data_IF_469372665070
#
_entry.id   IF_469372665070
#
_cell.length_a   1.000
_cell.length_b   1.000
_cell.length_c   1.000
_cell.angle_alpha   90.00
_cell.angle_beta   90.00
_cell.angle_gamma   90.00
#
_symmetry.space_group_name_H-M   'P 1'
#
loop_
_entity.id
_entity.type
_entity.pdbx_description
1 polymer ?
#
# COMPACT_ATOMS: atom_id res chain seq x y z
N UNK A 1 7.96 11.38 -1.02
CA UNK A 1 6.78 10.96 -1.88
C UNK A 1 5.97 10.04 -0.56
N UNK A 2 6.72 8.55 -0.41
CA UNK A 2 6.31 7.49 0.79
C UNK A 2 6.80 7.78 2.26
N UNK A 3 7.69 8.10 2.02
CA UNK A 3 8.30 9.04 3.66
C UNK A 3 7.70 10.09 3.90
N UNK A 4 6.61 10.50 3.06
CA UNK A 4 5.75 12.22 3.75
C UNK A 4 4.44 11.63 3.93
N UNK A 5 3.72 10.45 3.74
CA UNK A 5 2.80 9.82 3.97
C UNK A 5 2.36 8.81 5.55
N UNK A 6 1.19 9.07 5.47
CA UNK A 6 0.41 8.28 6.90
C UNK A 6 -0.47 7.25 6.57
N UNK A 7 -0.10 5.76 6.64
CA UNK A 7 -1.10 4.70 6.10
C UNK A 7 -1.04 4.07 7.71
N UNK A 8 -0.83 4.37 8.94
CA UNK A 8 -1.49 4.00 10.05
C UNK A 8 -2.77 3.43 10.30
N UNK A 9 -2.95 2.31 10.86
CA UNK A 9 -4.62 2.19 10.62
C UNK A 9 -5.65 2.65 9.85
N UNK A 10 -5.35 2.75 8.37
CA UNK A 10 -5.71 3.12 7.10
C UNK A 10 -6.32 1.77 6.55
N UNK A 11 -7.44 1.21 6.33
CA UNK A 11 -7.80 0.29 5.51
C UNK A 11 -7.54 0.22 4.17
N UNK A 12 -6.68 -1.26 3.79
CA UNK A 12 -6.39 -1.33 2.05
C UNK A 12 -8.22 -1.99 1.65
N UNK A 13 -8.86 -1.28 0.41
CA UNK A 13 -10.45 -1.59 0.36
C UNK A 13 -10.33 -2.10 -1.45
N UNK A 14 -8.74 -2.20 -1.97
CA UNK A 14 -8.73 -3.02 -3.16
C UNK A 14 -7.18 -3.15 -3.48
N UNK A 15 -6.99 -4.51 -4.27
CA UNK A 15 -5.50 -4.56 -5.19
C UNK A 15 -6.38 -4.09 -6.19
N UNK A 16 -5.47 -3.62 -7.46
CA UNK A 16 -5.56 -3.56 -8.53
C UNK A 16 -4.42 -3.63 -9.85
N UNK A 17 -4.53 -4.82 -10.73
CA UNK A 17 -3.65 -5.51 -11.41
C UNK A 17 -4.09 -5.11 -12.93
N UNK A 18 -3.33 -3.80 -13.25
CA UNK A 18 -3.11 -4.09 -14.87
C UNK A 18 -2.06 -4.30 -15.63
N UNK A 19 -1.76 -5.96 -15.79
CA UNK A 19 -0.72 -6.82 -16.53
C UNK A 19 -0.23 -6.16 -17.69
N UNK A 20 -1.11 -5.13 -18.36
CA UNK A 20 -0.50 -4.83 -19.89
C UNK A 20 0.88 -3.91 -19.50
N UNK A 21 -0.17 -2.88 -18.92
CA UNK A 21 1.23 -1.57 -18.05
C UNK A 21 2.15 -2.15 -17.32
N UNK A 22 1.74 -3.67 -16.53
CA UNK A 22 3.14 -4.09 -15.37
C UNK A 22 2.49 -2.76 -14.24
N UNK A 23 0.88 -2.24 -13.81
CA UNK A 23 1.04 -1.32 -12.70
C UNK A 23 0.22 -2.23 -11.69
N UNK A 24 0.53 -2.44 -10.58
CA UNK A 24 -0.41 -2.63 -9.20
C UNK A 24 -1.15 -0.93 -8.40
N UNK A 25 -1.80 -0.90 -8.27
CA UNK A 25 -2.54 0.06 -7.50
C UNK A 25 -3.59 -0.57 -6.05
N UNK A 26 -2.72 -0.30 -4.74
CA UNK A 26 -3.39 -0.32 -3.88
C UNK A 26 -4.23 0.90 -3.49
N UNK A 27 -5.75 1.07 -3.00
CA UNK A 27 -6.56 1.34 -2.37
C UNK A 27 -6.56 1.69 -1.82
N UNK A 28 -6.46 2.70 -0.68
CA UNK A 28 -6.57 3.11 0.70
C UNK A 28 -7.40 4.06 1.17
N UNK A 29 -8.47 3.75 2.28
CA UNK A 29 -9.36 4.85 2.56
C UNK A 29 -8.88 6.09 2.82
N UNK A 30 -8.12 6.25 3.21
CA UNK A 30 -7.49 7.68 3.57
C UNK A 30 -5.55 7.57 3.57
N UNK A 31 -5.50 8.39 2.65
CA UNK A 31 -3.75 8.27 2.90
C UNK A 31 -3.90 9.92 3.27
N UNK A 32 -2.78 9.75 4.47
CA UNK A 32 -2.67 11.21 4.94
C UNK A 32 -1.17 12.04 5.03
N UNK A 33 -1.05 12.80 4.49
CA UNK A 33 0.24 13.96 3.93
C UNK A 33 0.79 14.67 4.71
N UNK A 34 2.47 14.86 4.89
CA UNK A 34 2.81 15.67 5.62
C UNK A 34 3.08 17.28 4.90
N UNK A 35 2.51 18.21 5.41
CA UNK A 35 2.29 19.40 4.87
C UNK A 35 3.50 19.81 3.68
N UNK A 36 3.43 20.06 2.76
CA UNK A 36 4.58 20.56 1.61
C UNK A 36 5.80 21.54 2.93
N UNK A 37 6.95 21.59 3.07
CA UNK A 37 7.95 22.00 3.14
C UNK A 37 8.14 21.55 4.75
N UNK A 38 7.38 21.03 5.28
CA UNK A 38 7.67 20.57 7.27
C UNK A 38 8.11 19.17 6.63
N UNK A 39 8.65 18.54 8.03
CA UNK A 39 9.18 17.33 8.70
C UNK A 39 8.54 16.67 9.32
N UNK A 40 7.61 17.35 10.17
CA UNK A 40 6.84 17.01 11.33
C UNK A 40 5.23 16.88 11.07
N UNK A 41 4.65 15.87 11.87
CA UNK A 41 3.61 15.39 12.03
C UNK A 41 2.46 16.19 13.13
N UNK A 42 1.98 17.15 12.12
CA UNK A 42 1.10 18.16 13.29
C UNK A 42 -0.50 18.21 12.85
N UNK A 43 -0.99 16.79 12.41
CA UNK A 43 -2.43 16.33 12.01
C UNK A 43 -3.14 17.41 11.17
N UNK A 44 -2.17 17.88 10.22
CA UNK A 44 -3.01 18.78 8.78
C UNK A 44 -3.34 17.74 7.92
N UNK A 45 -4.71 17.77 7.60
CA UNK A 45 -5.95 16.75 7.07
C UNK A 45 -6.08 17.71 5.69
N UNK A 46 -5.32 19.03 5.19
CA UNK A 46 -6.58 19.67 3.87
C UNK A 46 -5.93 19.13 2.93
N UNK A 47 -4.21 17.92 3.25
CA UNK A 47 -4.19 17.64 1.97
C UNK A 47 -4.50 16.06 2.24
N UNK A 48 -4.87 15.52 2.87
CA UNK A 48 -5.45 13.90 2.83
C UNK A 48 -6.25 13.14 1.61
N UNK A 49 -6.09 12.58 1.35
CA UNK A 49 -6.87 11.95 -0.02
C UNK A 49 -7.55 10.84 0.10
N UNK A 50 -8.55 11.04 0.56
CA UNK A 50 -9.91 10.42 0.36
C UNK A 50 -9.85 8.98 -0.31
N UNK A 51 -9.90 7.73 -0.38
CA UNK A 51 -9.54 6.62 -1.48
C UNK A 51 -8.91 7.11 -2.68
N UNK A 52 -7.85 7.14 -1.93
CA UNK A 52 -6.15 7.67 -3.03
C UNK A 52 -6.01 6.22 -2.72
N UNK A 53 -4.90 6.21 -3.87
CA UNK A 53 -4.04 4.94 -4.34
C UNK A 53 -2.56 4.67 -4.13
N UNK A 54 -2.10 4.27 -3.72
CA UNK A 54 -0.44 3.85 -3.81
C UNK A 54 -0.55 3.13 -5.19
N UNK A 55 0.36 3.33 -5.88
CA UNK A 55 0.84 2.86 -7.12
C UNK A 55 2.49 2.76 -7.51
N UNK A 56 2.37 1.62 -8.00
CA UNK A 56 3.50 1.11 -8.30
C UNK A 56 3.56 0.43 -9.86
N UNK A 57 4.89 0.46 -10.58
CA UNK A 57 4.88 0.41 -12.29
C UNK A 57 6.29 -0.38 -12.30
N UNK A 58 5.81 -0.73 -13.64
CA UNK A 58 7.26 -2.00 -14.22
C UNK A 58 7.35 -2.78 -13.05
N UNK A 59 6.11 -3.30 -12.29
CA UNK A 59 6.05 -4.53 -11.25
C UNK A 59 6.91 -5.72 -11.75
N UNK A 60 7.86 -6.15 -11.31
CA UNK A 60 8.28 -7.50 -11.51
C UNK A 60 7.78 -8.60 -10.53
N UNK A 61 7.63 -8.45 -9.31
CA UNK A 61 7.32 -9.51 -8.01
C UNK A 61 6.67 -8.83 -7.38
N UNK A 62 5.40 -9.69 -7.06
CA UNK A 62 4.28 -9.48 -6.61
C UNK A 62 3.97 -10.80 -5.71
N UNK A 63 4.07 -10.70 -4.68
CA UNK A 63 3.45 -11.48 -3.06
C UNK A 63 2.23 -11.41 -1.98
N UNK A 64 2.01 -12.21 -1.47
CA UNK A 64 1.17 -11.94 -0.54
C UNK A 64 1.57 -13.06 0.27
N UNK A 65 2.52 -12.78 1.62
CA UNK A 65 2.80 -13.62 3.02
C UNK A 65 1.75 -13.68 4.31
N UNK A 66 1.35 -14.64 4.80
CA UNK A 66 1.17 -16.17 4.20
C UNK A 66 0.25 -16.11 2.83
N UNK A 67 1.03 -17.19 1.82
CA UNK A 67 0.06 -17.54 1.01
C UNK A 67 -1.52 -17.73 0.95
N UNK A 68 -2.01 -17.33 0.31
CA UNK A 68 -3.70 -17.14 0.36
C UNK A 68 -4.28 -16.19 1.29
N UNK A 69 -3.65 -15.28 1.84
CA UNK A 69 -4.23 -13.75 2.29
C UNK A 69 -4.45 -12.84 1.56
N UNK A 70 -5.60 -12.12 2.16
CA UNK A 70 -6.48 -11.51 1.65
C UNK A 70 -6.08 -9.76 2.34
N UNK A 71 -5.42 -9.18 2.18
CA UNK A 71 -5.18 -7.72 2.99
C UNK A 71 -6.27 -6.83 3.27
N UNK A 72 -7.73 -7.14 3.68
CA UNK A 72 -8.27 -6.32 3.47
C UNK A 72 -9.07 -5.55 4.92
N UNK A 73 -8.28 -5.20 5.68
CA UNK A 73 -8.18 -4.78 6.76
C UNK A 73 -6.92 -3.32 7.10
N UNK A 74 -6.71 -2.85 7.94
CA UNK A 74 -5.32 -1.91 7.80
C UNK A 74 -4.23 -1.95 7.77
N UNK A 75 -3.71 -1.33 7.15
CA UNK A 75 -1.90 -1.12 7.24
C UNK A 75 -0.99 -1.14 8.65
N UNK A 76 -0.64 -1.79 8.79
CA UNK A 76 0.43 -1.39 10.31
C UNK A 76 1.67 -0.64 9.87
N UNK A 77 2.31 -1.06 8.63
CA UNK A 77 3.87 -0.13 8.05
C UNK A 77 3.77 -0.61 6.51
N UNK A 78 4.85 0.75 6.02
CA UNK A 78 5.15 0.18 4.98
C UNK A 78 7.22 0.47 4.94
N UNK A 79 7.41 -0.45 4.67
CA UNK A 79 9.12 -0.47 4.87
C UNK A 79 9.50 -0.18 3.12
N UNK A 80 10.12 0.46 2.59
CA UNK A 80 11.04 0.39 1.38
C UNK A 80 12.35 0.09 1.14
N UNK A 81 12.65 -0.89 0.43
CA UNK A 81 14.37 -0.82 0.12
C UNK A 81 14.55 -0.94 -1.18
N UNK A 82 15.89 -0.12 -0.98
CA UNK A 82 16.36 -0.50 -2.31
C UNK A 82 17.16 -1.74 -2.94
N UNK A 83 16.76 -2.20 -3.94
CA UNK A 83 17.30 -2.99 -4.38
C UNK A 83 18.87 -3.04 -5.41
N UNK A 84 18.73 -2.13 -6.00
CA UNK A 84 19.69 -2.15 -6.83
C UNK A 84 19.47 -0.41 -7.49
N UNK A 85 20.30 0.19 -8.73
CA UNK A 85 19.64 1.32 -9.01
C UNK A 85 18.78 1.79 -9.90
N UNK A 86 18.03 0.83 -10.23
CA UNK A 86 17.09 0.42 -11.02
C UNK A 86 15.91 0.37 -10.75
N UNK A 87 15.51 -0.41 -9.12
CA UNK A 87 14.26 -1.24 -8.23
C UNK A 87 14.10 -1.16 -6.84
N UNK A 88 13.18 -1.25 -6.47
CA UNK A 88 12.39 -0.94 -4.93
C UNK A 88 11.68 -2.05 -4.88
N UNK A 89 12.26 -2.32 -3.49
CA UNK A 89 11.11 -3.32 -2.93
C UNK A 89 10.40 -2.76 -1.83
N UNK A 90 9.37 -3.13 -1.86
CA UNK A 90 8.30 -2.20 -0.81
C UNK A 90 7.59 -3.95 0.10
N UNK A 91 7.57 -3.66 1.39
CA UNK A 91 7.00 -4.38 2.12
C UNK A 91 5.86 -3.92 2.75
N UNK A 92 4.33 -4.15 2.45
CA UNK A 92 3.54 -3.59 3.11
C UNK A 92 3.07 -4.10 4.59
N UNK A 93 3.27 -4.49 5.45
CA UNK A 93 2.36 -4.81 6.59
C UNK A 93 0.62 -4.15 6.77
N UNK A 94 -0.02 -5.45 6.56
CA UNK A 94 -1.23 -5.26 6.91
C UNK A 94 -1.80 -6.51 7.74
N UNK A 95 -3.22 -5.77 8.39
CA UNK A 95 -3.97 -7.16 8.77
C UNK A 95 -5.09 -7.37 7.63
N UNK A 96 -5.16 -8.70 7.88
CA UNK A 96 -6.58 -9.09 7.24
C UNK A 96 -7.13 -10.55 7.24
N UNK A 97 -7.57 -10.92 6.07
CA UNK A 97 -7.91 -12.85 6.36
C UNK A 97 -6.70 -13.78 6.14
N UNK A 98 -6.61 -14.10 7.16
CA UNK A 98 -4.81 -15.52 6.94
C UNK A 98 -5.83 -16.69 6.46
N UNK A 99 -4.89 -17.19 5.96
CA UNK A 99 -5.37 -18.55 5.61
C UNK A 99 -5.27 -19.86 6.87
N UNK A 100 -6.71 -20.45 7.20
CA UNK A 100 -6.69 -20.94 8.67
C UNK A 100 -6.13 -22.29 8.32
N UNK A 101 -5.48 -23.19 8.68
CA UNK A 101 -4.93 -23.96 8.88
C UNK A 101 -6.03 -25.44 9.05
N UNK A 102 -7.23 -24.91 10.18
CA UNK A 102 -8.08 -25.54 10.77
C UNK A 102 -9.47 -25.45 10.01
N UNK A 103 -10.29 -26.42 9.31
CA UNK A 103 -11.58 -26.23 8.49
C UNK A 103 -12.67 -26.14 9.71
N UNK A 104 -13.08 -25.05 9.11
CA UNK A 104 -14.52 -24.66 9.54
C UNK A 104 -14.62 -23.14 10.37
N UNK A 105 -13.38 -22.55 10.63
CA UNK A 105 -13.32 -21.08 10.92
C UNK A 105 -13.20 -20.49 9.50
N UNK A 106 -13.48 -19.45 9.31
CA UNK A 106 -14.23 -18.45 8.03
C UNK A 106 -13.59 -17.26 8.09
N UNK A 107 -13.05 -16.82 9.37
CA UNK A 107 -12.80 -15.60 9.99
C UNK A 107 -11.80 -15.42 10.39
N UNK A 108 -10.39 -16.20 10.31
CA UNK A 108 -9.05 -16.31 10.68
C UNK A 108 -8.42 -14.58 10.22
N UNK A 109 -8.33 -13.81 10.87
CA UNK A 109 -7.66 -12.77 11.27
C UNK A 109 -6.22 -12.96 11.77
N UNK A 110 -5.26 -11.87 10.57
CA UNK A 110 -4.27 -11.57 11.76
C UNK A 110 -3.13 -10.89 10.07
N UNK A 111 -2.35 -11.11 10.78
CA UNK A 111 -1.28 -10.18 10.10
C UNK A 111 -0.45 -10.81 8.66
N UNK A 112 -0.51 -9.93 7.56
CA UNK A 112 0.14 -10.29 6.19
C UNK A 112 1.14 -9.21 5.38
N UNK A 113 1.52 -9.55 4.77
CA UNK A 113 2.54 -8.99 4.19
C UNK A 113 2.37 -8.66 2.86
N UNK A 114 2.48 -7.61 2.00
CA UNK A 114 1.98 -7.53 0.64
C UNK A 114 3.89 -7.23 0.32
N UNK A 115 4.50 -7.97 -0.42
CA UNK A 115 5.47 -7.76 -1.10
C UNK A 115 5.79 -7.19 -2.82
N UNK A 116 5.97 -5.98 -3.09
CA UNK A 116 6.43 -5.99 -4.64
C UNK A 116 7.43 -5.10 -4.49
N UNK A 117 7.81 -5.41 -5.97
CA UNK A 117 9.36 -5.02 -6.65
C UNK A 117 8.55 -3.91 -7.56
N UNK A 118 9.17 -3.02 -8.14
CA UNK A 118 8.88 -1.82 -8.66
C UNK A 118 9.94 -0.97 -9.13
N UNK A 119 9.71 -0.24 -10.18
CA UNK A 119 10.47 0.63 -10.85
C UNK A 119 10.29 1.98 -10.20
N UNK A 120 9.17 2.59 -10.60
CA UNK A 120 8.75 3.65 -10.04
C UNK A 120 7.43 3.71 -9.06
N UNK A 121 7.15 4.68 -8.30
CA UNK A 121 5.73 4.46 -7.68
C UNK A 121 5.30 5.93 -7.23
N UNK A 122 4.49 6.02 -7.07
CA UNK A 122 3.56 7.69 -6.98
C UNK A 122 2.32 7.00 -6.08
N UNK A 123 1.28 8.52 -5.62
CA UNK A 123 -0.35 8.61 -5.13
C UNK A 123 -0.78 9.28 -5.89
N UNK A 124 -2.34 8.74 -6.11
CA UNK A 124 -2.88 9.09 -6.86
C UNK A 124 -4.48 9.42 -5.88
N UNK A 125 -5.07 10.45 -6.45
CA UNK A 125 -6.28 10.58 -5.82
C UNK A 125 -7.67 9.73 -6.27
N UNK A 126 -8.54 9.90 -5.81
CA UNK A 126 -9.88 8.78 -6.01
C UNK A 126 -10.22 8.93 -7.53
N UNK A 127 -9.92 9.65 -7.74
CA UNK A 127 -10.25 10.17 -9.40
C UNK A 127 -8.80 9.18 -10.42
N UNK A 128 -8.15 8.24 -10.02
CA UNK A 128 -6.61 8.10 -10.28
C UNK A 128 -5.61 9.10 -10.82
N UNK A 129 -5.62 10.55 -10.62
CA UNK A 129 -4.76 12.12 -11.19
C UNK A 129 -3.99 11.85 -10.07
N UNK A 130 -2.53 11.31 -10.56
CA UNK A 130 -1.15 11.42 -10.11
C UNK A 130 -0.95 12.83 -9.39
N UNK A 131 -0.80 12.80 -8.21
CA UNK A 131 -0.31 14.11 -7.31
C UNK A 131 0.96 13.87 -7.68
N UNK A 132 1.59 15.31 -7.71
CA UNK A 132 2.62 15.97 -7.81
C UNK A 132 3.39 16.19 -6.67
N UNK A 133 4.39 15.77 -6.16
CA UNK A 133 4.66 16.57 -5.05
C UNK A 133 5.65 17.84 -5.32
#
# INVERSE_FOLDING_TARGET
MFDRIYLGDRPIKKIEFDLWSKQIRIQVNLISRIAYGTTEWNFYNNEDLENGYLVFTDVTFFNIIPNGSIPDDYIVSIITDKVNVECFESTIVAVGQIRNTNVGDIDNIGECQILIRYKDRWIENKLKEKIIE
#
